data_IF_257741837191
#
_entry.id   IF_257741837191
#
_cell.length_a   1.000
_cell.length_b   1.000
_cell.length_c   1.000
_cell.angle_alpha   90.00
_cell.angle_beta   90.00
_cell.angle_gamma   90.00
#
_symmetry.space_group_name_H-M   'P 1'
#
loop_
_entity.id
_entity.type
_entity.pdbx_description
1 polymer ?
#
# COMPACT_ATOMS: atom_id res chain seq x y z
N UNK A 1 17.81 -50.97 38.55
CA UNK A 1 18.95 -50.51 38.49
C UNK A 1 18.70 -49.60 36.81
N UNK A 2 18.24 -48.99 36.75
CA UNK A 2 17.57 -47.65 35.55
C UNK A 2 18.46 -46.57 35.76
N UNK A 3 19.37 -46.08 35.07
CA UNK A 3 20.25 -45.23 34.97
C UNK A 3 19.27 -43.66 34.79
N UNK A 4 18.76 -42.92 35.03
CA UNK A 4 18.20 -41.45 34.57
C UNK A 4 18.99 -40.90 33.91
N UNK A 5 18.97 -40.55 32.37
CA UNK A 5 19.97 -39.83 31.99
C UNK A 5 19.35 -37.97 32.06
N UNK A 6 19.75 -37.34 32.85
CA UNK A 6 19.72 -36.03 32.66
C UNK A 6 19.55 -35.06 31.45
N UNK A 7 18.94 -34.54 30.52
CA UNK A 7 18.92 -33.87 29.52
C UNK A 7 19.26 -32.38 29.72
N UNK A 8 20.80 -32.08 29.91
CA UNK A 8 20.89 -30.92 30.10
C UNK A 8 20.60 -29.60 29.19
N UNK A 9 19.64 -28.66 29.20
CA UNK A 9 19.16 -27.54 28.58
C UNK A 9 20.09 -26.60 28.24
N UNK A 10 21.01 -26.58 26.98
CA UNK A 10 21.95 -25.59 26.84
C UNK A 10 20.80 -24.13 26.46
N UNK A 11 20.90 -23.43 27.76
CA UNK A 11 20.60 -21.64 27.16
C UNK A 11 21.43 -21.61 26.11
N UNK A 12 20.26 -21.24 24.72
CA UNK A 12 20.91 -20.14 23.80
C UNK A 12 20.93 -19.26 24.16
N UNK A 13 22.22 -17.95 24.11
CA UNK A 13 22.38 -16.84 24.45
C UNK A 13 21.23 -16.13 23.36
N UNK A 14 20.56 -15.15 24.04
CA UNK A 14 19.75 -14.49 23.34
C UNK A 14 20.52 -13.38 22.74
N UNK A 15 21.07 -13.31 21.61
CA UNK A 15 21.68 -12.27 20.79
C UNK A 15 21.73 -10.97 21.57
N UNK A 16 22.53 -9.88 22.17
CA UNK A 16 22.25 -8.62 22.82
C UNK A 16 22.53 -7.96 21.25
N UNK A 17 21.01 -7.27 21.69
CA UNK A 17 20.97 -6.23 20.52
C UNK A 17 22.13 -5.07 20.05
N UNK A 18 23.05 -4.87 19.14
CA UNK A 18 23.71 -3.91 19.23
C UNK A 18 23.08 -2.34 19.50
N UNK A 19 24.22 -1.61 20.16
CA UNK A 19 23.28 -0.21 20.98
C UNK A 19 22.97 0.60 19.58
N UNK A 20 21.81 0.53 19.35
CA UNK A 20 21.75 1.82 18.23
C UNK A 20 22.09 3.04 18.49
N UNK A 21 22.76 4.14 17.33
CA UNK A 21 22.95 5.39 18.15
C UNK A 21 21.55 5.49 17.91
N UNK A 22 21.63 6.81 19.48
CA UNK A 22 20.24 7.50 19.76
C UNK A 22 20.01 8.23 18.66
N UNK A 23 20.15 9.01 17.55
CA UNK A 23 20.16 9.37 16.71
C UNK A 23 19.71 8.62 15.15
N UNK A 24 20.14 7.42 15.29
CA UNK A 24 18.94 6.60 14.23
C UNK A 24 17.76 6.10 14.68
N UNK A 25 17.96 5.74 16.27
CA UNK A 25 16.37 5.58 16.88
C UNK A 25 15.94 6.72 16.71
N UNK A 26 16.14 7.93 17.22
CA UNK A 26 15.44 9.17 17.25
C UNK A 26 15.06 9.08 16.17
N UNK A 27 15.23 9.13 14.83
CA UNK A 27 14.96 9.34 13.69
C UNK A 27 13.72 8.66 13.12
N UNK A 28 14.43 7.12 13.62
CA UNK A 28 13.42 5.48 13.24
C UNK A 28 11.80 6.36 13.85
N UNK A 29 11.96 6.59 15.40
CA UNK A 29 10.57 7.21 16.03
C UNK A 29 9.92 8.34 15.45
N UNK A 30 10.50 9.33 14.77
CA UNK A 30 10.30 10.54 14.48
C UNK A 30 8.79 10.14 12.79
N UNK A 31 9.89 9.21 11.83
CA UNK A 31 9.07 8.56 10.83
C UNK A 31 8.29 7.67 11.15
N UNK A 32 7.80 6.83 12.25
CA UNK A 32 7.23 5.99 12.98
C UNK A 32 6.08 6.75 13.01
N UNK A 33 5.86 8.09 13.43
CA UNK A 33 5.29 8.88 14.29
C UNK A 33 4.38 9.64 12.94
N UNK A 34 5.00 9.85 12.29
CA UNK A 34 4.40 10.57 10.88
C UNK A 34 3.81 9.60 10.17
N UNK A 35 4.38 8.49 9.48
CA UNK A 35 3.83 7.37 9.54
C UNK A 35 2.61 6.68 9.72
N UNK A 36 2.48 7.09 10.94
CA UNK A 36 1.34 6.23 12.12
C UNK A 36 0.15 7.03 11.72
N UNK A 37 0.65 8.68 11.61
CA UNK A 37 -0.59 9.37 11.72
C UNK A 37 -1.22 9.80 10.63
N UNK A 38 -0.50 9.46 8.95
CA UNK A 38 -1.16 9.33 7.89
C UNK A 38 -1.48 8.26 7.44
N UNK A 39 -1.53 6.87 7.62
CA UNK A 39 -1.94 6.05 7.49
C UNK A 39 -3.03 5.88 8.79
N UNK A 40 -3.12 6.35 9.70
CA UNK A 40 -4.47 6.65 10.30
C UNK A 40 -5.44 7.82 9.78
N UNK A 41 -4.90 8.57 9.43
CA UNK A 41 -5.89 9.67 8.44
C UNK A 41 -6.21 8.83 7.66
N UNK A 42 -5.70 7.90 6.17
CA UNK A 42 -6.12 7.26 5.03
C UNK A 42 -7.33 6.46 5.39
N UNK A 43 -6.95 5.40 6.93
CA UNK A 43 -7.75 4.83 7.62
C UNK A 43 -9.84 5.71 7.69
N UNK A 44 -9.39 6.76 8.29
CA UNK A 44 -10.24 7.35 8.86
C UNK A 44 -11.36 8.38 7.75
N UNK A 45 -10.32 8.74 6.98
CA UNK A 45 -11.02 9.56 5.56
C UNK A 45 -11.86 8.37 4.56
N UNK A 46 -11.39 7.24 4.78
CA UNK A 46 -12.19 5.94 3.71
C UNK A 46 -13.02 5.09 4.72
N UNK A 47 -12.89 5.27 5.49
CA UNK A 47 -13.51 4.34 6.43
C UNK A 47 -13.20 2.89 6.38
N UNK A 48 -11.62 2.69 6.49
CA UNK A 48 -11.08 1.36 5.77
C UNK A 48 -10.87 0.29 6.71
N UNK A 49 -10.76 0.41 8.46
CA UNK A 49 -11.18 -0.81 9.35
C UNK A 49 -12.20 0.11 10.21
N UNK A 50 -12.82 -1.32 10.94
CA UNK A 50 -14.28 -0.62 11.62
C UNK A 50 -13.72 -1.64 12.71
N UNK A 51 -14.49 -1.72 14.12
CA UNK A 51 -14.62 -2.36 15.30
C UNK A 51 -15.00 -3.64 14.64
N UNK A 52 -14.37 -4.92 15.48
CA UNK A 52 -14.24 -5.60 15.18
C UNK A 52 -13.57 -6.51 13.94
N UNK A 53 -13.22 -5.70 13.49
CA UNK A 53 -12.25 -6.23 11.92
C UNK A 53 -11.39 -7.16 12.06
N UNK A 54 -11.61 -8.21 11.36
CA UNK A 54 -9.78 -8.91 11.07
C UNK A 54 -9.47 -8.85 9.89
N UNK A 55 -8.49 -8.05 9.73
CA UNK A 55 -7.40 -6.90 8.44
C UNK A 55 -6.65 -8.23 8.54
N UNK A 56 -6.49 -9.26 7.56
CA UNK A 56 -5.62 -9.63 6.45
C UNK A 56 -4.16 -8.58 5.98
N UNK A 57 -3.37 -8.84 6.13
CA UNK A 57 -2.16 -8.10 5.72
C UNK A 57 -1.42 -8.59 5.31
N UNK A 58 -1.32 -8.50 3.54
CA UNK A 58 -0.55 -9.10 2.53
C UNK A 58 1.14 -8.76 2.72
N UNK A 59 1.60 -9.71 3.21
CA UNK A 59 2.97 -9.81 3.04
C UNK A 59 3.84 -10.11 1.68
N UNK A 60 4.68 -9.08 1.24
CA UNK A 60 5.33 -9.80 -0.07
C UNK A 60 6.66 -10.14 0.32
N UNK A 61 7.52 -9.41 1.90
CA UNK A 61 8.62 -9.06 1.59
C UNK A 61 9.64 -8.41 1.46
N UNK A 62 8.73 -7.19 1.25
CA UNK A 62 9.05 -5.97 0.33
C UNK A 62 8.86 -4.91 1.43
N UNK A 63 9.24 -3.69 1.51
CA UNK A 63 9.49 -2.97 2.55
C UNK A 63 8.59 -2.12 2.94
N UNK A 64 7.31 -2.40 1.64
CA UNK A 64 6.56 -1.67 2.21
C UNK A 64 4.85 -2.75 2.86
N UNK A 65 5.36 -3.46 2.63
CA UNK A 65 4.58 -4.65 3.27
C UNK A 65 4.87 -4.54 4.72
N UNK A 66 6.09 -4.48 5.01
CA UNK A 66 6.88 -4.70 6.32
C UNK A 66 6.32 -3.31 6.65
N UNK A 67 6.47 -2.31 6.23
CA UNK A 67 6.35 -0.72 7.02
C UNK A 67 4.54 -0.83 7.20
N UNK A 68 3.41 -1.42 6.40
CA UNK A 68 2.52 -1.67 6.52
C UNK A 68 1.84 -2.20 7.74
N UNK A 69 2.89 -3.34 7.87
CA UNK A 69 2.47 -4.41 9.20
C UNK A 69 3.01 -3.82 10.49
N UNK A 70 4.26 -3.27 10.69
CA UNK A 70 4.03 -2.68 11.67
C UNK A 70 3.75 -0.92 12.10
N UNK A 71 3.09 -0.13 11.02
CA UNK A 71 2.17 0.93 11.17
C UNK A 71 1.27 0.32 11.79
N UNK A 72 0.24 -0.74 11.19
CA UNK A 72 -1.23 -1.45 11.81
C UNK A 72 -0.86 -2.18 12.83
N UNK A 73 -0.03 -2.89 13.27
CA UNK A 73 0.52 -3.08 15.12
C UNK A 73 0.24 -2.06 15.73
N UNK A 74 1.12 -1.02 15.25
CA UNK A 74 1.65 -0.13 16.60
C UNK A 74 0.54 0.79 16.21
N UNK A 75 -0.98 0.90 15.35
CA UNK A 75 -2.23 1.43 15.65
C UNK A 75 -3.40 0.82 16.44
N UNK A 76 -2.96 -0.76 16.21
CA UNK A 76 -3.86 -1.59 16.73
C UNK A 76 -3.63 -1.81 18.59
N UNK A 77 -2.57 -1.48 18.96
CA UNK A 77 -2.21 -1.06 20.12
C UNK A 77 -2.79 0.44 20.70
N UNK A 78 -3.26 1.51 19.90
CA UNK A 78 -3.81 2.83 20.48
C UNK A 78 -4.61 3.42 19.89
N UNK A 79 -5.24 3.01 18.77
CA UNK A 79 -6.68 2.88 18.60
C UNK A 79 -7.75 3.05 19.34
N UNK A 80 -8.98 3.93 18.98
CA UNK A 80 -9.99 3.87 20.02
C UNK A 80 -10.91 2.51 19.31
N UNK A 81 -10.37 1.85 17.98
CA UNK A 81 -10.95 0.43 17.67
C UNK A 81 -10.42 -0.52 17.96
N UNK A 82 -11.19 -2.06 18.15
CA UNK A 82 -10.63 -3.13 18.56
C UNK A 82 -10.34 -3.64 16.90
N UNK A 83 -9.41 -4.37 16.55
CA UNK A 83 -9.63 -5.17 15.12
C UNK A 83 -8.12 -6.00 15.43
N UNK A 84 -8.30 -7.54 14.37
CA UNK A 84 -7.30 -7.95 14.81
C UNK A 84 -6.66 -8.12 13.42
N UNK A 85 -4.97 -8.58 13.71
CA UNK A 85 -4.12 -8.31 12.25
C UNK A 85 -3.51 -10.04 12.48
N UNK A 86 -3.82 -10.32 11.39
CA UNK A 86 -3.73 -11.69 10.41
C UNK A 86 -2.34 -11.48 9.52
N UNK A 87 -1.05 -11.65 9.15
CA UNK A 87 -0.33 -11.50 8.33
C UNK A 87 -0.17 -12.61 7.44
N UNK A 88 -0.53 -12.48 6.28
CA UNK A 88 -0.41 -13.53 5.20
C UNK A 88 0.48 -13.38 4.08
N UNK A 89 1.12 -14.58 3.99
CA UNK A 89 2.70 -14.91 2.57
C UNK A 89 2.25 -15.27 2.12
N UNK A 90 2.36 -15.37 0.96
CA UNK A 90 2.10 -16.46 -0.26
C UNK A 90 3.45 -16.65 -1.05
N UNK A 91 4.31 -17.94 -0.60
CA UNK A 91 4.91 -18.01 -1.42
C UNK A 91 4.81 -19.15 -2.73
N UNK A 92 5.48 -18.18 -3.85
CA UNK A 92 4.92 -18.74 -5.24
C UNK A 92 5.81 -19.96 -5.63
N UNK A 93 6.65 -20.15 -4.81
CA UNK A 93 7.75 -21.27 -5.12
C UNK A 93 8.91 -20.66 -6.26
N UNK A 94 9.03 -19.53 -6.38
CA UNK A 94 9.86 -18.66 -6.83
C UNK A 94 11.61 -19.58 -6.77
N UNK A 95 12.53 -19.61 -7.51
CA UNK A 95 13.78 -20.11 -7.03
C UNK A 95 14.55 -18.40 -6.46
N UNK A 96 15.34 -19.27 -5.34
CA UNK A 96 15.55 -18.52 -4.44
C UNK A 96 15.13 -17.89 -3.79
N UNK A 97 13.99 -18.11 -3.24
CA UNK A 97 13.11 -17.34 -2.39
C UNK A 97 13.01 -18.07 -0.85
N UNK A 98 13.96 -17.27 -0.07
CA UNK A 98 14.54 -17.16 1.59
C UNK A 98 13.11 -17.65 2.59
N UNK A 99 12.15 -18.92 2.38
CA UNK A 99 11.41 -19.46 3.25
C UNK A 99 11.34 -19.18 4.79
N UNK A 100 12.59 -18.84 4.87
CA UNK A 100 12.86 -18.70 6.80
C UNK A 100 12.61 -17.10 7.02
N UNK A 101 12.66 -16.34 6.28
CA UNK A 101 13.15 -14.96 6.37
C UNK A 101 11.66 -14.23 7.02
N UNK A 102 10.27 -14.80 6.15
CA UNK A 102 9.25 -14.05 7.00
C UNK A 102 9.04 -14.31 8.15
N UNK A 103 8.75 -16.15 8.35
CA UNK A 103 8.19 -16.72 9.23
C UNK A 103 8.92 -16.24 10.84
N UNK A 104 10.46 -16.40 10.85
CA UNK A 104 11.39 -15.99 11.83
C UNK A 104 11.14 -14.16 12.09
N UNK A 105 10.75 -13.63 11.45
CA UNK A 105 10.48 -12.23 11.27
C UNK A 105 9.07 -12.17 11.87
N UNK A 106 8.11 -12.78 11.96
CA UNK A 106 6.80 -12.52 12.45
C UNK A 106 6.45 -13.38 13.74
N UNK A 107 7.28 -14.52 14.12
CA UNK A 107 7.07 -15.11 15.01
C UNK A 107 7.90 -14.02 16.38
N UNK A 108 9.38 -13.30 16.02
CA UNK A 108 9.51 -12.27 16.15
C UNK A 108 8.78 -10.84 16.99
N UNK A 109 7.57 -10.74 15.71
CA UNK A 109 6.66 -9.73 16.20
C UNK A 109 5.65 -9.89 17.11
N UNK A 110 5.34 -11.37 17.60
CA UNK A 110 4.40 -11.77 18.36
C UNK A 110 2.63 -11.43 17.42
N UNK A 111 3.17 -11.54 16.57
CA UNK A 111 1.28 -11.65 15.21
C UNK A 111 1.32 -12.88 15.00
N UNK A 112 -0.10 -12.99 14.73
CA UNK A 112 -0.78 -14.38 13.73
C UNK A 112 -0.58 -14.45 12.51
N UNK A 113 0.33 -15.30 12.18
CA UNK A 113 0.58 -15.56 10.30
C UNK A 113 0.26 -16.62 10.00
N UNK A 114 -0.34 -16.53 8.62
CA UNK A 114 -0.32 -17.63 7.80
C UNK A 114 0.90 -17.74 6.77
N UNK A 115 1.76 -18.73 5.97
CA UNK A 115 2.51 -18.89 4.65
C UNK A 115 1.44 -19.55 4.15
N UNK A 116 1.45 -19.86 3.06
CA UNK A 116 0.64 -20.28 2.15
C UNK A 116 1.38 -20.96 0.79
N UNK A 117 1.66 -21.79 0.65
CA UNK A 117 2.62 -22.62 -0.71
C UNK A 117 1.56 -22.74 -1.20
N UNK A 118 1.65 -22.23 -2.83
CA UNK A 118 1.46 -22.30 -4.00
C UNK A 118 2.20 -21.99 -5.60
N UNK A 119 2.23 -23.35 -6.02
CA UNK A 119 3.79 -22.86 -7.38
C UNK A 119 2.81 -22.19 -8.05
N UNK A 120 2.40 -20.83 -7.87
CA UNK A 120 2.02 -20.25 -8.86
C UNK A 120 3.19 -19.91 -10.36
N UNK A 121 4.42 -19.34 -9.77
CA UNK A 121 5.42 -19.18 -10.93
C UNK A 121 5.93 -20.03 -11.66
N UNK A 122 5.74 -21.73 -11.78
CA UNK A 122 5.61 -22.48 -12.59
C UNK A 122 4.34 -22.68 -13.29
N UNK A 123 3.41 -21.84 -13.00
CA UNK A 123 1.92 -21.64 -14.29
C UNK A 123 2.31 -21.15 -14.93
N UNK A 124 2.52 -19.73 -14.22
CA UNK A 124 3.50 -18.15 -15.41
C UNK A 124 3.81 -18.62 -16.26
N UNK A 125 5.31 -19.40 -15.54
CA UNK A 125 5.98 -19.60 -16.69
C UNK A 125 5.84 -20.45 -18.06
N UNK A 126 4.80 -21.60 -17.93
CA UNK A 126 4.78 -22.21 -18.77
C UNK A 126 3.35 -21.63 -19.61
N UNK A 127 2.74 -20.74 -19.14
CA UNK A 127 2.17 -20.14 -20.10
C UNK A 127 1.91 -18.84 -20.43
N UNK A 128 3.23 -18.46 -19.95
CA UNK A 128 3.84 -16.96 -21.01
C UNK A 128 5.00 -17.41 -21.52
N UNK A 129 5.17 -17.22 -23.00
CA UNK A 129 6.21 -16.97 -24.11
C UNK A 129 7.16 -16.41 -23.20
N UNK A 130 8.58 -16.72 -22.80
CA UNK A 130 9.62 -15.81 -23.03
C UNK A 130 9.95 -14.36 -23.56
N UNK A 131 10.65 -13.56 -22.70
CA UNK A 131 10.51 -12.32 -23.25
C UNK A 131 9.09 -11.68 -23.32
N UNK A 132 7.64 -12.27 -22.85
CA UNK A 132 6.51 -11.55 -22.42
C UNK A 132 6.88 -11.37 -21.02
N UNK A 133 5.40 -10.05 -20.95
CA UNK A 133 5.50 -9.58 -19.56
C UNK A 133 4.62 -10.32 -18.50
N UNK A 134 5.24 -11.19 -17.33
CA UNK A 134 4.61 -12.56 -17.22
C UNK A 134 3.33 -11.97 -15.41
N UNK A 135 3.42 -10.68 -15.06
CA UNK A 135 3.29 -9.56 -14.39
C UNK A 135 1.24 -9.93 -13.99
N UNK A 136 1.00 -9.80 -15.74
CA UNK A 136 -0.28 -9.15 -15.26
C UNK A 136 -0.84 -10.64 -15.06
N UNK A 137 -0.69 -12.00 -15.68
CA UNK A 137 -1.23 -13.24 -15.42
C UNK A 137 -0.71 -13.40 -13.59
N UNK A 138 0.53 -13.28 -13.35
CA UNK A 138 0.76 -13.35 -11.74
C UNK A 138 0.10 -12.85 -10.34
N UNK A 139 -0.35 -11.66 -11.15
CA UNK A 139 -0.86 -10.93 -10.25
C UNK A 139 -2.44 -11.43 -10.25
N UNK A 140 -3.08 -11.53 -11.17
CA UNK A 140 -4.87 -12.70 -11.20
C UNK A 140 -4.23 -13.54 -10.60
N UNK A 141 -3.30 -14.75 -10.33
CA UNK A 141 -3.75 -16.34 -9.93
C UNK A 141 -3.26 -16.05 -8.51
N UNK A 142 -2.04 -14.74 -7.78
CA UNK A 142 -1.86 -14.18 -6.44
C UNK A 142 -3.16 -13.64 -5.59
N UNK A 143 -4.05 -12.92 -6.48
CA UNK A 143 -5.22 -12.19 -5.98
C UNK A 143 -6.23 -13.56 -5.88
N UNK A 144 -6.41 -14.75 -6.40
CA UNK A 144 -6.95 -15.63 -6.63
C UNK A 144 -6.96 -16.63 -4.98
N UNK A 145 -5.22 -16.42 -4.79
CA UNK A 145 -4.84 -17.41 -4.01
C UNK A 145 -4.99 -16.33 -2.26
N UNK A 146 -5.28 -15.43 -2.43
CA UNK A 146 -5.44 -14.60 -1.15
C UNK A 146 -6.78 -14.03 -0.81
N UNK A 147 -7.56 -14.30 -1.84
CA UNK A 147 -9.45 -14.15 -1.49
C UNK A 147 -9.56 -15.35 -1.37
N UNK A 148 -9.02 -16.50 -1.56
CA UNK A 148 -9.43 -18.35 -0.94
C UNK A 148 -9.00 -17.98 0.73
N UNK A 149 -7.32 -17.77 0.87
CA UNK A 149 -7.08 -17.58 2.17
C UNK A 149 -7.93 -16.74 3.05
N UNK A 150 -8.05 -15.32 2.01
CA UNK A 150 -9.00 -14.38 3.25
C UNK A 150 -10.38 -15.26 3.93
N UNK A 151 -10.38 -15.57 3.02
CA UNK A 151 -12.12 -16.23 3.37
C UNK A 151 -11.82 -17.52 4.30
N UNK A 152 -10.66 -18.53 4.47
CA UNK A 152 -10.46 -19.69 5.29
C UNK A 152 -10.35 -18.95 6.33
N UNK A 153 -9.76 -17.64 6.51
CA UNK A 153 -9.04 -17.03 7.93
C UNK A 153 -10.19 -16.27 8.78
N UNK A 154 -11.59 -15.90 7.53
CA UNK A 154 -12.47 -15.11 7.81
C UNK A 154 -12.49 -13.63 7.94
N UNK A 155 -11.17 -13.02 7.39
CA UNK A 155 -10.75 -11.48 7.20
C UNK A 155 -11.79 -10.97 6.53
N UNK A 156 -12.10 -9.70 7.13
CA UNK A 156 -13.02 -8.50 6.88
C UNK A 156 -12.61 -7.87 5.62
N UNK A 157 -11.37 -7.57 5.93
CA UNK A 157 -10.35 -6.27 5.15
C UNK A 157 -9.31 -7.59 4.83
N UNK A 158 -8.85 -7.01 3.37
CA UNK A 158 -7.66 -7.26 3.08
C UNK A 158 -6.54 -6.11 2.43
N UNK A 159 -5.60 -6.04 3.44
CA UNK A 159 -4.98 -4.59 3.78
C UNK A 159 -3.48 -4.78 2.41
N UNK A 160 -3.34 -4.31 1.60
CA UNK A 160 -2.41 -3.82 0.54
C UNK A 160 -1.41 -2.57 0.65
N UNK A 161 -0.29 -3.16 0.52
CA UNK A 161 1.24 -2.39 0.90
C UNK A 161 1.17 -1.45 -0.32
N UNK A 162 0.19 -0.60 -1.19
CA UNK A 162 0.46 -0.16 -2.17
C UNK A 162 0.44 1.30 -1.45
N UNK A 163 1.14 2.29 -1.71
CA UNK A 163 1.21 3.77 -1.39
C UNK A 163 0.84 4.70 -2.12
N UNK A 164 1.04 6.45 -1.85
CA UNK A 164 1.15 7.04 -2.49
C UNK A 164 1.62 7.32 -3.91
N UNK A 165 2.64 6.95 -3.83
CA UNK A 165 2.91 7.29 -5.48
C UNK A 165 2.79 6.30 -5.96
N UNK A 166 2.53 4.73 -5.88
CA UNK A 166 1.43 3.61 -6.53
C UNK A 166 0.33 4.29 -7.57
N UNK A 167 -0.22 4.90 -6.06
CA UNK A 167 -1.32 5.75 -6.98
C UNK A 167 -1.50 6.37 -7.95
N UNK A 168 -0.48 7.58 -7.80
CA UNK A 168 0.17 8.18 -9.10
C UNK A 168 0.34 7.28 -9.89
N UNK A 169 1.35 6.44 -9.89
CA UNK A 169 1.66 5.98 -11.34
C UNK A 169 0.82 5.07 -12.00
N UNK A 170 -0.34 4.73 -10.66
CA UNK A 170 -1.55 3.50 -12.09
C UNK A 170 -2.52 5.10 -12.40
N UNK A 171 -2.50 5.97 -12.15
CA UNK A 171 -3.28 7.39 -12.57
C UNK A 171 -2.54 7.79 -13.73
N UNK A 172 -1.49 7.95 -14.01
CA UNK A 172 -0.38 8.45 -14.53
C UNK A 172 -0.49 7.28 -16.48
N UNK A 173 -0.20 5.90 -15.69
CA UNK A 173 -0.62 4.72 -16.44
C UNK A 173 -1.64 4.82 -17.61
N UNK A 174 -2.67 5.02 -16.50
CA UNK A 174 -3.85 4.87 -16.66
C UNK A 174 -4.69 6.30 -18.30
N UNK A 175 -3.50 7.11 -17.92
CA UNK A 175 -3.69 8.44 -18.39
C UNK A 175 -3.19 8.35 -19.85
N UNK A 176 -2.20 8.07 -19.67
CA UNK A 176 -1.15 7.91 -21.18
C UNK A 176 -1.43 6.72 -21.89
N UNK A 177 -1.56 5.32 -21.48
CA UNK A 177 -1.24 4.30 -22.23
C UNK A 177 -3.31 3.91 -22.36
N UNK A 178 -4.02 3.81 -21.11
CA UNK A 178 -5.23 3.69 -21.27
C UNK A 178 -6.63 4.78 -21.65
N UNK A 179 -6.50 5.43 -21.78
CA UNK A 179 -7.24 6.96 -22.37
C UNK A 179 -8.63 6.79 -21.09
N UNK A 180 -7.79 6.88 -19.26
CA UNK A 180 -8.66 6.85 -18.36
C UNK A 180 -8.55 7.50 -17.50
N UNK A 181 -9.14 8.26 -16.61
CA UNK A 181 -8.91 8.79 -15.74
C UNK A 181 -9.21 8.02 -14.30
N UNK A 182 -8.30 6.97 -13.98
CA UNK A 182 -8.44 6.46 -12.86
C UNK A 182 -7.03 6.17 -12.61
N UNK A 183 -7.49 6.49 -11.05
CA UNK A 183 -6.04 5.79 -10.37
C UNK A 183 -6.89 4.60 -9.36
N UNK A 184 -5.81 4.26 -8.39
CA UNK A 184 -5.87 3.33 -7.50
C UNK A 184 -6.77 3.36 -6.56
N UNK A 185 -8.25 2.64 -6.04
CA UNK A 185 -8.89 3.31 -5.20
C UNK A 185 -8.21 3.22 -3.75
N UNK A 186 -8.25 3.79 -2.44
CA UNK A 186 -7.71 3.59 -1.37
C UNK A 186 -8.76 2.32 -0.64
N UNK A 187 -9.63 1.84 -0.83
CA UNK A 187 -10.63 1.27 -0.48
C UNK A 187 -11.96 0.56 -1.92
N UNK A 188 -11.90 -0.49 -1.89
CA UNK A 188 -12.75 -1.23 -2.81
C UNK A 188 -13.25 -2.58 -2.53
N UNK A 189 -14.45 -2.97 -3.12
CA UNK A 189 -14.96 -4.49 -3.19
C UNK A 189 -14.25 -5.20 -4.23
N UNK A 190 -13.88 -6.07 -3.98
CA UNK A 190 -12.92 -7.51 -4.74
C UNK A 190 -13.67 -7.41 -6.07
N UNK A 191 -13.22 -7.56 -6.83
CA UNK A 191 -13.82 -8.48 -8.33
C UNK A 191 -14.61 -9.59 -8.39
N UNK A 192 -14.84 -10.86 -7.23
CA UNK A 192 -15.41 -11.58 -7.13
C UNK A 192 -17.26 -10.92 -5.66
N UNK A 193 -16.66 -9.34 -5.47
CA UNK A 193 -17.49 -9.05 -4.61
C UNK A 193 -17.61 -9.54 -3.23
N UNK A 194 -16.74 -9.94 -2.40
CA UNK A 194 -16.79 -10.78 -1.33
C UNK A 194 -15.72 -10.50 -0.65
N UNK A 195 -14.67 -9.65 -0.63
CA UNK A 195 -14.01 -8.80 -0.08
C UNK A 195 -13.89 -7.78 0.12
N UNK A 196 -13.25 -6.93 0.93
CA UNK A 196 -12.92 -5.27 0.94
C UNK A 196 -11.11 -5.42 1.15
N UNK A 197 -10.73 -4.83 -0.09
CA UNK A 197 -9.50 -4.14 -0.19
C UNK A 197 -9.28 -3.25 0.19
N UNK A 198 -8.26 -2.98 1.20
CA UNK A 198 -7.81 -1.53 1.33
C UNK A 198 -6.21 -1.97 1.09
N UNK A 199 -5.91 -0.19 0.78
CA UNK A 199 -4.56 0.51 0.90
C UNK A 199 -4.35 1.89 1.62
N UNK A 200 -3.65 1.28 3.40
CA UNK A 200 -3.66 1.88 4.29
C UNK A 200 -2.81 2.90 4.24
N UNK A 201 -1.52 3.28 3.59
CA UNK A 201 -0.15 3.65 2.79
C UNK A 201 -0.94 4.74 1.63
N UNK A 202 -1.79 4.75 1.65
CA UNK A 202 -2.63 5.70 0.03
C UNK A 202 -1.78 7.46 0.72
N UNK A 203 -1.72 7.51 1.70
CA UNK A 203 -1.11 8.62 1.84
C UNK A 203 0.56 8.84 2.30
N UNK A 204 0.63 8.20 2.27
CA UNK A 204 2.51 7.81 2.45
C UNK A 204 3.28 7.84 1.33
N UNK A 205 4.38 8.66 1.15
CA UNK A 205 5.38 8.44 0.48
C UNK A 205 6.46 7.43 0.25
N UNK A 206 6.38 7.30 -1.21
CA UNK A 206 7.63 5.85 -0.87
C UNK A 206 8.90 6.36 -0.74
N UNK A 207 9.33 7.34 -0.33
CA UNK A 207 10.78 7.64 0.27
C UNK A 207 10.51 7.65 1.69
N UNK A 208 9.92 7.93 2.31
CA UNK A 208 9.77 7.94 3.85
C UNK A 208 9.17 6.71 3.91
N UNK A 209 8.67 5.25 3.26
CA UNK A 209 8.40 4.36 3.37
C UNK A 209 10.21 3.50 3.25
N UNK A 210 10.97 4.15 2.35
CA UNK A 210 12.13 3.71 2.12
C UNK A 210 13.03 3.30 3.40
N UNK A 211 13.02 4.74 3.91
CA UNK A 211 13.79 5.25 5.19
C UNK A 211 13.87 4.75 6.44
N UNK A 212 12.25 4.68 6.59
CA UNK A 212 11.78 3.69 7.63
C UNK A 212 12.05 2.12 7.71
N UNK A 213 12.62 1.53 6.45
CA UNK A 213 12.65 0.75 6.23
C UNK A 213 13.90 -0.26 6.58
N UNK A 214 14.62 0.87 5.97
CA UNK A 214 16.34 1.46 6.48
C UNK A 214 16.63 1.26 7.58
N UNK A 215 15.75 2.46 8.19
CA UNK A 215 15.80 2.53 10.31
C UNK A 215 15.72 1.55 10.64
N UNK A 216 14.34 0.86 10.51
CA UNK A 216 13.82 -0.19 11.01
C UNK A 216 15.13 -1.64 10.84
N UNK A 217 15.80 -1.65 10.19
CA UNK A 217 16.55 -2.42 9.48
C UNK A 217 15.36 -4.27 9.06
N UNK A 218 14.54 -3.79 8.38
CA UNK A 218 13.64 -4.76 7.98
C UNK A 218 14.14 -5.87 7.37
N UNK A 219 14.29 -7.22 7.26
CA UNK A 219 14.71 -8.27 6.33
C UNK A 219 13.92 -8.23 5.20
N UNK A 220 14.13 -7.69 4.21
CA UNK A 220 13.57 -7.05 2.74
C UNK A 220 14.04 -8.29 1.80
N UNK A 221 13.01 -8.85 1.22
CA UNK A 221 13.04 -9.99 0.32
C UNK A 221 13.45 -9.26 -1.26
N UNK A 222 14.49 -9.40 -1.84
CA UNK A 222 14.58 -8.85 -3.16
C UNK A 222 13.10 -9.16 -3.90
N UNK A 223 12.74 -8.24 -4.73
CA UNK A 223 11.42 -8.19 -5.81
C UNK A 223 12.03 -8.78 -6.98
N UNK A 224 13.15 -9.31 -7.30
CA UNK A 224 14.03 -9.71 -8.62
C UNK A 224 13.85 -11.19 -9.16
N UNK A 225 13.35 -11.67 -8.08
CA UNK A 225 13.53 -13.38 -8.11
C UNK A 225 12.79 -13.71 -9.18
N UNK A 226 11.86 -13.31 -9.78
CA UNK A 226 10.90 -14.18 -11.26
C UNK A 226 12.02 -13.75 -12.35
N UNK A 227 12.84 -13.23 -12.67
CA UNK A 227 13.26 -12.97 -13.77
C UNK A 227 11.99 -11.85 -14.89
N UNK A 228 11.16 -11.24 -14.24
CA UNK A 228 10.68 -10.76 -15.35
C UNK A 228 11.10 -9.43 -15.75
N UNK A 229 10.93 -8.81 -16.55
CA UNK A 229 11.26 -7.85 -16.73
C UNK A 229 9.99 -6.38 -16.47
N UNK A 230 10.80 -5.82 -15.11
CA UNK A 230 9.89 -4.49 -14.98
C UNK A 230 9.14 -3.78 -16.01
N UNK A 231 7.81 -4.02 -16.01
CA UNK A 231 6.86 -3.23 -16.35
C UNK A 231 7.76 -1.66 -17.00
N UNK A 232 8.27 -1.29 -18.00
CA UNK A 232 8.75 -0.34 -18.96
C UNK A 232 8.07 0.87 -18.71
N UNK A 233 7.13 1.44 -19.01
CA UNK A 233 6.21 2.06 -18.67
C UNK A 233 6.17 2.35 -17.42
N UNK A 234 5.68 1.41 -16.24
CA UNK A 234 5.84 2.01 -14.97
C UNK A 234 7.04 2.61 -14.40
N UNK A 235 8.25 2.69 -14.86
CA UNK A 235 9.36 2.73 -14.55
C UNK A 235 10.02 4.37 -15.31
N UNK A 236 9.09 3.97 -16.27
CA UNK A 236 9.65 5.50 -17.11
C UNK A 236 8.42 6.74 -16.17
N UNK A 237 7.17 6.20 -16.15
CA UNK A 237 6.22 7.21 -15.32
C UNK A 237 7.00 7.50 -14.22
N UNK A 238 7.48 6.81 -13.56
CA UNK A 238 7.94 6.83 -11.97
C UNK A 238 9.07 7.77 -12.09
N UNK A 239 9.88 7.35 -13.07
CA UNK A 239 11.44 8.56 -13.36
C UNK A 239 10.85 9.08 -13.54
N UNK A 240 9.77 9.91 -14.45
CA UNK A 240 8.81 11.50 -14.41
C UNK A 240 8.86 12.26 -13.75
N UNK A 241 7.71 11.41 -12.94
CA UNK A 241 7.33 11.89 -11.10
C UNK A 241 8.40 12.51 -10.50
N UNK A 242 9.81 11.65 -10.40
CA UNK A 242 10.56 11.97 -9.58
C UNK A 242 11.22 13.48 -10.32
N UNK A 243 11.59 13.09 -11.74
CA UNK A 243 11.77 14.24 -12.28
C UNK A 243 11.12 15.64 -12.17
N UNK A 244 9.78 15.45 -12.09
CA UNK A 244 8.69 16.53 -11.67
C UNK A 244 8.94 17.20 -10.71
N UNK A 245 9.57 16.55 -9.19
CA UNK A 245 9.27 16.34 -8.02
C UNK A 245 10.57 17.12 -7.78
N UNK A 246 11.63 17.03 -8.14
CA UNK A 246 13.23 17.47 -8.51
C UNK A 246 13.14 19.37 -9.33
N UNK A 247 12.32 19.32 -10.22
CA UNK A 247 12.26 20.67 -10.87
C UNK A 247 10.71 21.41 -10.06
N UNK A 248 10.18 21.44 -9.85
CA UNK A 248 8.78 21.49 -8.98
C UNK A 248 8.69 20.90 -7.96
N UNK A 249 9.10 21.52 -6.70
CA UNK A 249 8.93 21.18 -5.33
C UNK A 249 7.45 21.13 -4.90
N UNK A 250 6.37 19.83 -4.71
CA UNK A 250 5.21 19.92 -3.96
C UNK A 250 4.54 19.96 -5.04
N UNK A 251 5.18 19.88 -6.43
CA UNK A 251 4.14 19.41 -7.78
C UNK A 251 3.39 18.60 -7.65
N UNK A 252 4.15 17.40 -7.15
CA UNK A 252 3.43 15.61 -7.08
C UNK A 252 2.43 15.64 -5.60
N UNK A 253 2.48 16.63 -4.79
CA UNK A 253 1.94 16.91 -3.93
C UNK A 253 -0.28 17.34 -4.21
N UNK A 254 0.33 18.61 -4.95
CA UNK A 254 -0.45 18.85 -5.61
C UNK A 254 -1.67 18.02 -6.89
N UNK A 255 -0.97 17.26 -7.45
CA UNK A 255 -1.58 16.13 -8.71
C UNK A 255 -2.25 15.20 -7.65
N UNK A 256 -1.54 14.50 -6.47
CA UNK A 256 -2.21 13.75 -5.70
C UNK A 256 -3.50 14.23 -4.94
N UNK A 257 -3.59 15.65 -4.79
CA UNK A 257 -4.15 16.25 -3.68
C UNK A 257 -6.07 16.12 -4.66
N UNK A 258 -5.37 16.71 -6.12
CA UNK A 258 -6.37 16.81 -7.07
C UNK A 258 -7.19 15.75 -7.34
N UNK A 259 -6.75 14.53 -7.36
CA UNK A 259 -7.53 13.22 -7.67
C UNK A 259 -8.64 13.09 -6.14
N UNK A 260 -8.76 14.01 -5.28
CA UNK A 260 -9.88 13.89 -4.31
C UNK A 260 -10.46 15.08 -4.36
N UNK A 261 -10.50 16.08 -5.60
CA UNK A 261 -11.04 17.34 -6.28
C UNK A 261 -11.39 17.36 -6.99
N UNK A 262 -12.51 16.22 -7.23
CA UNK A 262 -12.66 16.06 -8.74
C UNK A 262 -14.08 16.94 -9.30
N UNK A 263 -13.99 17.92 -10.22
CA UNK A 263 -15.42 18.46 -10.53
C UNK A 263 -15.78 17.83 -12.14
N UNK A 264 -16.83 17.14 -11.92
CA UNK A 264 -17.62 16.54 -12.71
C UNK A 264 -18.00 16.82 -13.80
N UNK A 265 -18.93 18.48 -13.63
CA UNK A 265 -19.73 19.10 -14.76
C UNK A 265 -18.16 19.45 -15.57
N UNK A 266 -16.80 20.05 -15.13
CA UNK A 266 -15.82 20.33 -16.33
C UNK A 266 -15.71 19.39 -16.84
N UNK A 267 -15.65 17.72 -16.86
CA UNK A 267 -15.06 16.49 -17.79
C UNK A 267 -16.23 16.08 -18.77
N UNK A 268 -15.61 15.17 -19.66
CA UNK A 268 -16.28 14.79 -21.24
C UNK A 268 -17.38 14.07 -20.34
N UNK A 269 -17.11 13.43 -19.76
CA UNK A 269 -17.74 12.06 -19.00
C UNK A 269 -19.42 12.25 -19.20
N UNK A 270 -20.17 12.24 -20.46
CA UNK A 270 -21.84 12.08 -20.27
C UNK A 270 -22.38 11.08 -19.54
N UNK A 271 -21.51 10.06 -18.26
CA UNK A 271 -22.13 9.50 -17.27
C UNK A 271 -22.34 9.99 -15.85
N UNK A 272 -21.16 11.07 -15.95
CA UNK A 272 -21.12 12.25 -15.00
C UNK A 272 -22.45 13.43 -14.91
N UNK A 273 -22.21 13.63 -16.18
CA UNK A 273 -23.24 15.03 -16.58
C UNK A 273 -24.29 14.79 -17.98
N UNK A 274 -25.34 15.02 -17.82
CA UNK A 274 -25.98 15.39 -18.73
C UNK A 274 -25.98 16.45 -19.26
N UNK A 275 -25.40 16.28 -20.51
CA UNK A 275 -24.90 17.59 -20.82
C UNK A 275 -26.39 18.20 -22.40
N UNK A 276 -26.85 17.12 -22.09
CA UNK A 276 -27.83 17.21 -23.72
C UNK A 276 -29.55 18.00 -23.01
N UNK A 277 -29.11 17.75 -21.58
CA UNK A 277 -30.63 18.52 -21.16
C UNK A 277 -30.31 20.03 -20.55
N UNK A 278 -28.61 20.66 -20.76
CA UNK A 278 -28.52 22.30 -19.86
C UNK A 278 -29.63 22.84 -20.84
N UNK A 279 -30.28 23.85 -20.07
CA UNK A 279 -30.86 24.61 -20.42
C UNK A 279 -30.75 25.90 -19.74
N UNK A 280 -30.71 27.32 -20.33
CA UNK A 280 -30.23 28.65 -19.09
C UNK A 280 -31.73 28.14 -18.67
N UNK A 281 -31.89 29.25 -17.08
CA UNK A 281 -32.79 29.36 -16.18
C UNK A 281 -33.43 30.57 -16.31
N UNK A 282 -32.34 31.66 -17.03
CA UNK A 282 -32.29 33.79 -16.95
C UNK A 282 -32.31 33.21 -14.97
N UNK A 283 -31.78 32.64 -14.31
CA UNK A 283 -31.44 33.10 -12.47
C UNK A 283 -30.02 32.46 -12.53
N UNK A 284 -29.31 33.22 -11.51
CA UNK A 284 -28.02 32.61 -11.53
C UNK A 284 -28.08 31.46 -10.59
N UNK A 285 -27.28 30.20 -10.70
CA UNK A 285 -27.67 29.14 -9.74
C UNK A 285 -26.67 29.43 -8.59
N UNK A 286 -27.59 29.55 -6.90
CA UNK A 286 -26.85 29.23 -6.05
C UNK A 286 -25.35 28.86 -5.87
N UNK A 287 -25.57 27.29 -6.17
CA UNK A 287 -24.16 26.60 -6.04
C UNK A 287 -23.62 26.56 -7.82
N UNK A 288 -23.79 27.29 -8.70
CA UNK A 288 -23.63 27.19 -10.20
C UNK A 288 -22.06 27.02 -10.35
N UNK A 289 -21.22 26.66 -11.02
CA UNK A 289 -20.47 26.53 -11.48
C UNK A 289 -19.75 27.67 -12.24
N UNK A 290 -19.15 28.80 -11.53
CA UNK A 290 -18.10 29.94 -12.21
C UNK A 290 -17.57 29.51 -13.50
N UNK A 291 -18.00 30.37 -14.40
CA UNK A 291 -17.83 30.18 -16.13
C UNK A 291 -15.68 30.57 -15.70
N UNK A 292 -15.66 31.52 -14.88
CA UNK A 292 -14.56 31.75 -14.63
C UNK A 292 -14.26 31.56 -13.13
N UNK A 293 -12.92 30.65 -13.17
CA UNK A 293 -12.47 30.13 -11.80
C UNK A 293 -11.94 31.91 -11.61
N UNK A 294 -11.78 32.10 -10.34
CA UNK A 294 -11.23 32.87 -9.25
C UNK A 294 -9.96 32.15 -9.53
N UNK A 295 -8.82 33.41 -9.89
CA UNK A 295 -7.54 32.54 -9.55
C UNK A 295 -6.71 31.95 -8.69
N UNK A 296 -6.58 31.01 -9.49
CA UNK A 296 -6.43 29.54 -8.84
C UNK A 296 -5.33 30.02 -7.74
N UNK A 297 -4.45 31.08 -8.09
CA UNK A 297 -3.49 31.68 -7.22
C UNK A 297 -4.02 32.13 -5.87
N UNK A 298 -5.56 32.88 -5.87
CA UNK A 298 -6.40 33.29 -4.80
C UNK A 298 -7.26 32.16 -3.93
N UNK A 299 -7.07 31.21 -3.98
CA UNK A 299 -7.60 29.81 -3.32
C UNK A 299 -6.67 28.97 -3.22
N UNK A 300 -5.90 29.34 -2.01
CA UNK A 300 -5.04 28.13 -1.27
C UNK A 300 -5.73 27.00 -0.99
N UNK A 301 -5.50 25.74 -1.24
CA UNK A 301 -5.58 24.53 -1.14
C UNK A 301 -6.40 24.74 0.14
N UNK A 302 -7.46 24.06 0.42
CA UNK A 302 -7.72 23.94 2.18
C UNK A 302 -6.95 23.50 2.90
N UNK A 303 -6.04 23.76 3.90
CA UNK A 303 -5.02 23.17 4.49
C UNK A 303 -5.23 22.16 4.92
N UNK A 304 -5.10 20.91 3.91
CA UNK A 304 -4.96 19.44 4.61
C UNK A 304 -3.73 19.92 5.96
N UNK A 305 -4.32 19.76 7.63
CA UNK A 305 -3.20 20.20 8.25
C UNK A 305 -1.68 20.45 7.77
N UNK A 306 -1.12 21.22 7.79
CA UNK A 306 0.69 20.94 6.70
C UNK A 306 1.15 20.26 7.88
N UNK A 307 1.84 19.41 7.60
CA UNK A 307 2.92 18.38 8.35
C UNK A 307 4.15 19.54 9.10
N UNK A 308 3.60 20.09 9.72
CA UNK A 308 4.75 21.22 11.14
C UNK A 308 5.48 20.02 10.81
N UNK A 309 7.02 20.32 10.17
CA UNK A 309 8.11 19.90 10.08
C UNK A 309 8.62 20.21 11.67
N UNK A 310 8.19 19.62 12.65
CA UNK A 310 8.81 19.49 13.86
C UNK A 310 9.28 18.34 14.02
#
# INVERSE_FOLDING_TARGET
MDAVESHSSVAVPVAGGVPRDRRVEFEANKLRKRLRRLVGMAIADFAMIEDGDRVMVCLSGGKDSYGLLDILLSLRDRAPLSFEIIAVNLDQKQPGFPVEVLPRYLAGRGVAFRIVEQDTYSVVKRVIPDGKTMCSLCSRLRRGVLYRVAREIGATKIALGHHRDDILATFFLNLFFGAKLKAMAPKLVSDDGRHVVIRPLAYVRERDLARYAEAMAFPIIPCTLCGSQENLQRKQVTAMLRDWEKRYPGRIETIFNALGEVVPTHLLDRRLRDFASIRTSGMPLPDGDVAFDDDPAAKSPRPRPELADD
#
